data_IF_729148442203
#
_entry.id   IF_729148442203
#
_cell.length_a   1.000
_cell.length_b   1.000
_cell.length_c   1.000
_cell.angle_alpha   90.00
_cell.angle_beta   90.00
_cell.angle_gamma   90.00
#
_symmetry.space_group_name_H-M   'P 1'
#
loop_
_entity.id
_entity.type
_entity.pdbx_description
1 polymer ?
#
# COMPACT_ATOMS: atom_id res chain seq x y z
N UNK A 1 -12.18 1.68 31.95
CA UNK A 1 -11.13 1.06 31.18
C UNK A 1 -11.21 1.96 30.20
N UNK A 2 -10.56 2.87 29.52
CA UNK A 2 -10.99 3.71 28.78
C UNK A 2 -11.28 2.77 27.18
N UNK A 3 -10.48 1.76 26.86
CA UNK A 3 -10.56 0.73 25.91
C UNK A 3 -11.86 -0.11 26.14
N UNK A 4 -12.46 -0.26 27.49
CA UNK A 4 -13.60 -1.25 27.43
C UNK A 4 -14.49 -0.15 27.16
N UNK A 5 -14.76 0.94 27.68
CA UNK A 5 -15.73 2.04 27.59
C UNK A 5 -15.76 2.22 25.72
N UNK A 6 -14.79 2.98 25.00
CA UNK A 6 -14.92 2.57 23.97
C UNK A 6 -15.27 1.56 22.88
N UNK A 7 -15.24 0.25 23.44
CA UNK A 7 -15.39 -1.01 22.60
C UNK A 7 -17.00 -1.03 22.79
N UNK A 8 -17.38 -0.60 23.98
CA UNK A 8 -18.67 -1.07 24.12
C UNK A 8 -19.97 0.48 23.76
N UNK A 9 -18.96 0.97 23.68
CA UNK A 9 -19.85 2.99 22.94
C UNK A 9 -19.88 2.39 21.34
N UNK A 10 -19.06 1.78 20.78
CA UNK A 10 -18.48 1.73 19.55
C UNK A 10 -19.48 -0.15 19.04
N UNK A 11 -19.81 -0.81 19.84
CA UNK A 11 -20.91 -1.49 19.84
C UNK A 11 -22.14 -1.93 20.23
N UNK A 12 -22.44 -0.78 20.65
CA UNK A 12 -23.76 0.00 20.90
C UNK A 12 -24.45 -0.04 19.65
N UNK A 13 -25.60 -0.53 19.43
CA UNK A 13 -26.90 -0.14 18.35
C UNK A 13 -26.63 -0.01 16.96
N UNK A 14 -26.66 -1.46 16.02
CA UNK A 14 -26.59 -1.61 14.76
C UNK A 14 -27.40 -0.93 13.99
N UNK A 15 -28.66 -0.38 14.95
CA UNK A 15 -29.48 0.30 13.90
C UNK A 15 -29.81 2.05 13.85
N UNK A 16 -28.61 2.70 14.13
CA UNK A 16 -27.89 4.09 14.31
C UNK A 16 -26.77 3.82 13.56
N UNK A 17 -27.12 4.37 11.91
CA UNK A 17 -26.25 5.22 11.34
C UNK A 17 -25.04 6.07 11.04
N UNK A 18 -25.00 6.07 13.23
CA UNK A 18 -24.05 6.87 13.58
C UNK A 18 -23.30 6.46 14.30
N UNK A 19 -21.84 6.32 14.36
CA UNK A 19 -21.18 5.88 15.50
C UNK A 19 -21.52 6.64 17.16
N UNK A 20 -22.15 6.38 17.79
CA UNK A 20 -22.58 7.61 18.79
C UNK A 20 -21.49 7.92 19.67
N UNK A 21 -20.25 8.17 19.28
CA UNK A 21 -19.23 8.71 20.38
C UNK A 21 -19.38 10.01 20.72
N UNK A 22 -19.56 10.12 22.26
CA UNK A 22 -19.88 11.79 22.64
C UNK A 22 -18.38 12.43 22.32
N UNK A 23 -18.71 13.31 22.12
CA UNK A 23 -17.53 14.89 21.90
C UNK A 23 -16.40 14.71 22.44
N UNK A 24 -16.71 14.11 24.24
CA UNK A 24 -15.65 13.76 25.26
C UNK A 24 -14.64 12.74 24.86
N UNK A 25 -15.34 11.48 24.15
CA UNK A 25 -14.62 10.24 24.22
C UNK A 25 -13.91 10.52 22.68
N UNK A 26 -14.55 11.38 21.78
CA UNK A 26 -13.58 11.63 20.81
C UNK A 26 -12.07 12.51 20.50
N UNK A 27 -12.32 13.64 22.05
CA UNK A 27 -11.09 14.63 22.19
C UNK A 27 -10.21 13.39 22.87
N UNK A 28 -10.62 12.74 24.02
CA UNK A 28 -9.89 11.64 24.54
C UNK A 28 -9.02 10.44 23.89
N UNK A 29 -9.91 10.02 22.59
CA UNK A 29 -9.32 9.18 21.98
C UNK A 29 -7.79 9.86 20.77
N UNK A 30 -8.18 11.35 20.76
CA UNK A 30 -7.08 12.11 19.49
C UNK A 30 -6.32 12.46 20.54
N UNK A 31 -6.50 12.74 22.05
CA UNK A 31 -5.45 12.69 23.02
C UNK A 31 -4.22 11.92 23.00
N UNK A 32 -4.99 10.67 22.90
CA UNK A 32 -4.43 9.30 22.89
C UNK A 32 -3.19 8.83 22.14
N UNK A 33 -4.27 9.50 20.61
CA UNK A 33 -3.14 9.24 19.07
C UNK A 33 -2.33 10.21 19.38
N UNK A 34 -2.19 11.11 19.91
CA UNK A 34 -1.09 12.37 19.64
C UNK A 34 0.30 11.79 20.43
N UNK A 35 -0.04 10.86 21.31
CA UNK A 35 1.40 10.56 21.56
C UNK A 35 1.67 9.11 21.48
N UNK A 36 1.66 8.72 19.89
CA UNK A 36 2.24 7.45 19.37
C UNK A 36 3.07 7.87 18.56
N UNK A 37 4.27 6.69 18.26
CA UNK A 37 4.01 5.63 19.25
C UNK A 37 4.21 5.77 20.96
N UNK A 38 4.02 5.00 21.60
CA UNK A 38 4.19 5.02 22.70
C UNK A 38 5.35 4.34 23.21
N UNK A 39 6.54 5.35 23.48
CA UNK A 39 7.56 5.06 23.40
C UNK A 39 8.10 5.30 25.09
N UNK A 40 7.42 3.77 25.38
CA UNK A 40 7.65 4.06 26.99
C UNK A 40 8.41 2.73 27.85
N UNK A 41 8.96 2.31 28.54
CA UNK A 41 9.57 1.69 29.03
C UNK A 41 8.64 0.16 29.21
N UNK A 42 9.47 -1.17 28.92
CA UNK A 42 8.68 -2.36 28.43
C UNK A 42 7.30 -3.17 29.58
N UNK A 43 6.64 -3.09 28.88
CA UNK A 43 5.42 -3.05 30.34
C UNK A 43 5.64 -4.36 30.98
N UNK A 44 5.41 -4.38 32.29
CA UNK A 44 5.36 -5.71 32.83
C UNK A 44 4.37 -6.74 32.67
N UNK A 45 4.57 -7.96 32.18
CA UNK A 45 3.86 -9.15 31.73
C UNK A 45 2.74 -9.10 32.58
N UNK A 46 1.92 -9.06 33.44
CA UNK A 46 0.32 -8.93 33.24
C UNK A 46 -0.16 -7.52 32.64
N UNK A 47 0.61 -6.41 32.52
CA UNK A 47 0.22 -5.16 31.62
C UNK A 47 0.31 -5.89 30.31
N UNK A 48 1.08 -6.35 30.13
CA UNK A 48 1.41 -6.81 28.50
C UNK A 48 0.59 -7.95 27.94
N UNK A 49 -0.15 -8.68 28.70
CA UNK A 49 -1.57 -9.85 28.42
C UNK A 49 -2.70 -9.10 28.61
N UNK A 50 -2.74 -8.06 29.40
CA UNK A 50 -4.32 -7.10 29.22
C UNK A 50 -4.19 -6.38 28.11
N UNK A 51 -2.91 -5.56 27.85
CA UNK A 51 -3.11 -4.67 26.52
C UNK A 51 -3.20 -5.59 25.51
N UNK A 52 -2.48 -6.82 25.16
CA UNK A 52 -2.64 -7.59 24.04
C UNK A 52 -3.74 -8.01 23.63
N UNK A 53 -4.57 -8.27 24.60
CA UNK A 53 -6.08 -9.25 25.03
C UNK A 53 -6.90 -7.75 24.22
N UNK A 54 -6.89 -7.03 25.26
CA UNK A 54 -7.63 -5.53 25.00
C UNK A 54 -7.76 -5.20 23.57
N UNK A 55 -6.50 -4.74 23.35
CA UNK A 55 -6.13 -4.27 21.76
C UNK A 55 -6.81 -5.07 20.78
N UNK A 56 -6.39 -6.67 20.92
CA UNK A 56 -7.06 -7.90 20.08
C UNK A 56 -8.32 -7.61 20.01
N UNK A 57 -9.39 -7.31 21.03
CA UNK A 57 -10.56 -7.38 21.22
C UNK A 57 -11.21 -5.99 20.56
N UNK A 58 -10.93 -4.76 20.71
CA UNK A 58 -10.85 -3.50 20.01
C UNK A 58 -10.45 -3.89 18.52
N UNK A 59 -9.51 -3.80 18.22
CA UNK A 59 -9.06 -4.24 16.72
C UNK A 59 -9.84 -4.79 16.39
N UNK A 60 -10.18 -6.32 16.81
CA UNK A 60 -11.75 -6.90 15.92
C UNK A 60 -12.44 -6.33 15.98
N UNK A 61 -13.42 -6.00 16.33
CA UNK A 61 -14.21 -5.05 16.82
C UNK A 61 -14.35 -4.04 15.32
N UNK A 62 -13.43 -3.06 15.52
CA UNK A 62 -13.44 -1.94 14.40
C UNK A 62 -13.39 -2.54 13.10
N UNK A 63 -12.78 -3.86 12.67
CA UNK A 63 -12.80 -4.51 11.37
C UNK A 63 -14.02 -4.87 11.39
N UNK A 64 -14.64 -5.56 12.29
CA UNK A 64 -16.04 -5.95 11.47
C UNK A 64 -16.92 -4.95 11.24
N UNK A 65 -16.82 -4.05 12.01
CA UNK A 65 -17.81 -2.69 11.94
C UNK A 65 -17.33 -1.53 11.01
N UNK A 66 -16.33 -1.79 10.14
CA UNK A 66 -15.54 -1.09 8.49
C UNK A 66 -15.77 -1.94 7.97
N UNK A 67 -15.88 -3.03 7.96
CA UNK A 67 -16.85 -3.87 6.89
C UNK A 67 -18.36 -3.50 6.91
N UNK A 68 -19.08 -3.50 7.78
CA UNK A 68 -20.54 -2.90 7.57
C UNK A 68 -20.60 -1.47 7.54
N UNK A 69 -20.09 -0.41 7.92
CA UNK A 69 -20.07 0.97 7.32
C UNK A 69 -19.69 1.67 6.59
N UNK A 70 -20.44 2.35 5.39
CA UNK A 70 -20.42 2.57 4.45
C UNK A 70 -20.13 3.98 4.28
N UNK A 71 -20.19 4.97 5.50
CA UNK A 71 -19.61 6.44 5.26
C UNK A 71 -18.48 6.66 5.97
N UNK A 72 -18.06 7.49 5.03
CA UNK A 72 -16.58 8.18 5.04
C UNK A 72 -15.94 8.38 6.58
N UNK A 73 -16.96 9.18 7.09
CA UNK A 73 -16.37 9.94 8.63
C UNK A 73 -16.82 9.05 9.58
N UNK A 74 -17.28 8.10 9.31
CA UNK A 74 -17.58 7.05 10.27
C UNK A 74 -16.39 5.96 10.21
N UNK A 75 -15.79 6.14 8.87
CA UNK A 75 -14.48 5.00 8.85
C UNK A 75 -13.32 5.69 9.21
N UNK A 76 -13.19 7.04 9.00
CA UNK A 76 -12.16 7.32 9.65
C UNK A 76 -12.39 7.53 10.71
N UNK A 77 -13.42 7.47 11.78
CA UNK A 77 -13.56 7.79 13.24
C UNK A 77 -13.14 6.06 13.72
N UNK A 78 -13.54 5.12 13.17
CA UNK A 78 -13.41 3.40 13.09
C UNK A 78 -11.65 3.50 12.57
N UNK A 79 -10.96 4.33 11.69
CA UNK A 79 -10.22 4.22 11.68
C UNK A 79 -8.92 4.94 12.73
N UNK A 80 -9.10 5.64 13.45
CA UNK A 80 -9.01 6.06 14.75
C UNK A 80 -8.66 5.43 15.65
N UNK A 81 -9.95 4.63 15.89
CA UNK A 81 -10.28 3.54 16.97
C UNK A 81 -9.39 2.78 16.94
N UNK A 82 -9.34 2.17 15.37
CA UNK A 82 -8.25 1.24 15.27
C UNK A 82 -6.48 1.48 15.60
N UNK A 83 -6.51 2.68 15.23
CA UNK A 83 -4.86 3.10 15.47
C UNK A 83 -4.76 3.40 17.22
N UNK A 84 -5.91 3.22 17.65
CA UNK A 84 -5.44 3.26 19.49
C UNK A 84 -5.46 1.55 19.59
N UNK A 85 -6.35 1.09 19.22
CA UNK A 85 -5.86 -0.38 19.27
C UNK A 85 -4.49 -1.02 18.88
N UNK A 86 -3.93 -0.75 17.84
CA UNK A 86 -2.66 -0.64 17.36
C UNK A 86 -1.26 -0.50 18.63
N UNK A 87 -1.87 0.74 18.81
CA UNK A 87 -0.72 1.29 20.12
C UNK A 87 -1.06 0.32 21.50
N UNK A 88 -2.24 0.36 22.19
CA UNK A 88 -2.13 -1.02 22.97
C UNK A 88 -1.27 -2.48 22.38
N UNK A 89 -1.34 -2.87 21.01
CA UNK A 89 -0.61 -4.01 20.49
C UNK A 89 0.62 -3.89 20.52
N UNK A 90 1.11 -2.55 20.15
CA UNK A 90 2.60 -2.41 20.03
C UNK A 90 3.32 -2.02 21.19
N UNK A 91 2.57 -1.50 22.19
CA UNK A 91 3.27 -1.51 23.28
C UNK A 91 3.39 -3.14 23.98
N UNK A 92 2.46 -3.90 24.30
CA UNK A 92 2.54 -5.55 24.11
C UNK A 92 3.34 -5.79 23.36
N UNK A 93 3.43 -5.50 22.33
CA UNK A 93 4.69 -6.95 21.69
C UNK A 93 5.62 -6.92 22.09
N UNK A 94 6.40 -8.42 22.47
CA UNK A 94 7.86 -8.66 22.60
C UNK A 94 8.63 -7.92 21.99
N UNK A 95 9.79 -7.76 21.80
CA UNK A 95 11.39 -6.72 21.29
C UNK A 95 12.28 -8.03 20.87
N UNK A 96 12.05 -9.25 21.11
CA UNK A 96 12.27 -10.73 20.61
C UNK A 96 12.16 -10.88 18.50
N UNK A 97 12.86 -11.03 17.63
CA UNK A 97 12.48 -11.13 16.21
C UNK A 97 11.55 -11.54 15.82
N UNK A 98 10.79 -12.28 16.76
CA UNK A 98 9.27 -13.17 16.13
C UNK A 98 7.74 -11.77 16.43
N UNK A 99 8.44 -11.45 17.38
CA UNK A 99 7.79 -10.13 18.11
C UNK A 99 7.54 -9.15 17.30
N UNK A 100 9.00 -8.72 16.94
CA UNK A 100 9.57 -7.62 15.55
C UNK A 100 8.17 -7.41 14.59
N UNK A 101 8.91 -8.75 14.02
CA UNK A 101 8.06 -9.47 12.96
C UNK A 101 6.25 -9.04 13.01
N UNK A 102 5.82 -9.51 13.80
CA UNK A 102 4.47 -9.59 14.07
C UNK A 102 3.75 -8.41 14.20
N UNK A 103 5.17 -7.27 14.98
CA UNK A 103 4.46 -5.95 15.04
C UNK A 103 4.52 -5.09 13.75
N UNK A 104 5.51 -5.07 13.12
CA UNK A 104 5.41 -4.61 11.77
C UNK A 104 4.60 -5.00 10.51
N UNK A 105 4.16 -6.44 10.72
CA UNK A 105 3.29 -6.43 10.11
C UNK A 105 1.43 -6.13 10.18
N UNK A 106 1.72 -5.79 11.45
CA UNK A 106 0.27 -4.99 12.01
C UNK A 106 0.64 -3.54 12.23
N UNK A 107 1.71 -2.59 11.98
CA UNK A 107 1.75 -1.57 11.77
C UNK A 107 1.82 -1.25 10.41
N UNK A 108 2.03 -1.83 9.68
CA UNK A 108 2.31 -1.40 8.09
C UNK A 108 0.67 -1.70 7.43
N UNK A 109 -0.22 -2.61 8.16
CA UNK A 109 -1.64 -2.85 7.83
C UNK A 109 -2.04 -2.07 8.21
N UNK A 110 -1.93 -1.22 9.52
CA UNK A 110 -2.64 0.09 10.22
C UNK A 110 -2.49 1.38 9.89
N UNK A 111 -1.32 1.70 8.88
CA UNK A 111 0.12 2.68 8.13
C UNK A 111 -1.32 3.01 6.54
N UNK A 112 -1.22 1.80 6.30
CA UNK A 112 -2.06 1.63 4.98
C UNK A 112 -3.59 2.34 5.20
N UNK A 113 -4.08 1.40 6.03
CA UNK A 113 -5.97 2.07 6.39
C UNK A 113 -5.70 3.44 7.12
N UNK A 114 -4.57 3.98 7.53
CA UNK A 114 -4.85 5.63 7.99
C UNK A 114 -4.54 6.38 6.82
N UNK A 115 -3.89 5.85 5.59
CA UNK A 115 -3.54 6.87 4.35
C UNK A 115 -5.14 6.48 3.55
N UNK A 116 -5.53 5.45 3.65
CA UNK A 116 -6.69 5.08 2.66
C UNK A 116 -8.05 5.81 3.23
N UNK A 117 -8.34 5.95 4.78
CA UNK A 117 -8.85 6.81 5.45
C UNK A 117 -8.73 8.25 5.97
N UNK A 118 -7.56 8.43 5.43
CA UNK A 118 -7.26 10.19 5.64
C UNK A 118 -6.74 10.23 6.75
N UNK A 119 -5.86 9.51 7.49
CA UNK A 119 -5.73 9.70 8.64
C UNK A 119 -4.08 10.11 8.72
N UNK A 120 -3.37 10.97 8.21
CA UNK A 120 -2.09 10.89 7.50
C UNK A 120 -1.21 10.98 8.52
N UNK A 121 -1.46 11.84 9.46
CA UNK A 121 -0.21 12.32 10.54
C UNK A 121 -0.26 11.15 11.34
N UNK A 122 -1.30 10.32 11.37
CA UNK A 122 -1.42 8.59 12.08
C UNK A 122 -0.71 7.62 11.62
N UNK A 123 -0.65 8.13 10.18
CA UNK A 123 -0.12 6.68 9.60
C UNK A 123 2.13 7.34 9.70
N UNK A 124 1.91 8.15 9.27
CA UNK A 124 3.20 8.69 9.70
C UNK A 124 3.87 8.47 11.20
N UNK A 125 3.49 8.52 12.36
CA UNK A 125 3.67 8.35 13.22
C UNK A 125 3.66 6.82 13.59
N UNK A 126 2.85 5.95 12.78
CA UNK A 126 3.37 4.25 12.63
C UNK A 126 4.48 4.13 12.06
N UNK A 127 4.67 4.79 10.93
CA UNK A 127 5.51 4.35 9.76
C UNK A 127 7.03 4.85 10.82
N UNK A 128 7.08 5.93 11.23
CA UNK A 128 8.44 6.41 12.14
C UNK A 128 8.04 4.83 13.14
N UNK A 129 7.47 4.71 13.74
CA UNK A 129 7.66 3.13 14.90
C UNK A 129 8.08 2.02 14.35
N UNK A 130 7.34 2.03 12.89
CA UNK A 130 7.86 0.81 12.20
C UNK A 130 9.78 0.91 12.00
N UNK A 131 9.85 2.03 11.35
CA UNK A 131 11.49 2.10 11.02
C UNK A 131 12.20 2.03 12.19
N UNK A 132 11.87 2.19 13.41
CA UNK A 132 12.68 1.89 14.88
C UNK A 132 12.70 0.26 15.01
N UNK A 133 11.72 -0.56 14.99
CA UNK A 133 11.71 -2.24 14.93
C UNK A 133 12.61 -2.29 13.67
N UNK A 134 12.66 -1.56 12.22
CA UNK A 134 13.22 -2.50 11.29
C UNK A 134 14.43 -2.32 11.34
N UNK A 135 15.10 -0.95 11.61
CA UNK A 135 16.51 -0.86 11.88
C UNK A 135 17.16 -1.57 13.46
N UNK A 136 16.19 -2.33 14.29
CA UNK A 136 16.62 -3.13 15.56
C UNK A 136 16.80 -4.27 14.76
N UNK A 137 16.00 -4.84 14.01
CA UNK A 137 15.86 -6.02 13.48
C UNK A 137 17.09 -5.89 12.27
N UNK A 138 17.46 -5.03 12.02
CA UNK A 138 19.49 -5.17 11.07
C UNK A 138 20.23 -5.25 11.96
N UNK A 139 20.21 -4.61 13.03
CA UNK A 139 21.16 -5.12 13.85
C UNK A 139 21.41 -6.62 14.16
N UNK A 140 20.29 -7.56 14.57
CA UNK A 140 20.05 -8.93 15.20
C UNK A 140 21.15 -9.68 14.29
N UNK A 141 22.21 -9.77 14.61
CA UNK A 141 23.46 -10.97 13.50
C UNK A 141 22.68 -12.41 13.61
N UNK A 142 21.20 -12.70 12.91
CA UNK A 142 20.96 -13.69 12.71
C UNK A 142 20.76 -14.39 11.14
N UNK A 143 21.14 -15.28 10.35
CA UNK A 143 21.46 -15.37 9.16
C UNK A 143 20.40 -15.72 8.60
N UNK A 144 19.10 -16.19 9.55
CA UNK A 144 18.24 -16.49 8.95
C UNK A 144 17.17 -15.43 8.98
N UNK A 145 16.86 -14.85 8.21
CA UNK A 145 15.66 -13.81 7.46
C UNK A 145 16.17 -12.87 6.55
N UNK A 146 17.16 -12.74 6.24
CA UNK A 146 17.24 -11.89 5.50
C UNK A 146 16.36 -10.88 4.01
N UNK A 147 15.66 -12.42 3.68
CA UNK A 147 14.89 -11.98 2.72
C UNK A 147 13.52 -11.83 3.34
N UNK A 148 13.04 -12.05 4.74
CA UNK A 148 12.04 -11.02 4.84
C UNK A 148 12.46 -10.14 5.80
N UNK A 149 13.33 -9.46 6.55
CA UNK A 149 14.00 -8.75 6.27
C UNK A 149 13.50 -7.51 5.37
N UNK A 150 14.18 -8.02 3.51
CA UNK A 150 14.70 -7.64 2.93
C UNK A 150 12.95 -6.92 2.27
N UNK A 151 11.93 -8.26 2.19
CA UNK A 151 10.31 -7.91 2.34
C UNK A 151 9.91 -6.56 2.90
N UNK A 152 10.15 -6.65 4.03
CA UNK A 152 9.53 -6.04 5.33
C UNK A 152 10.19 -4.13 4.79
N UNK A 153 10.98 -4.36 4.34
CA UNK A 153 12.42 -3.39 4.06
C UNK A 153 11.80 -2.59 2.43
N UNK A 154 10.90 -3.26 2.24
CA UNK A 154 10.38 -3.02 0.52
C UNK A 154 8.55 -2.65 1.13
N UNK A 155 8.49 -3.22 1.83
CA UNK A 155 6.67 -2.93 1.93
C UNK A 155 6.98 -1.44 3.25
N UNK A 156 7.77 -1.12 4.14
CA UNK A 156 8.21 -0.19 4.60
C UNK A 156 8.17 1.51 3.79
N UNK A 157 9.36 1.04 2.46
CA UNK A 157 9.49 2.20 1.74
C UNK A 157 8.66 2.20 0.81
N UNK A 158 7.70 1.21 0.06
CA UNK A 158 6.26 1.47 -0.11
C UNK A 158 5.19 2.17 0.16
N UNK A 159 5.18 2.14 1.60
CA UNK A 159 4.44 2.99 2.76
C UNK A 159 4.70 4.31 2.50
N UNK A 160 6.09 4.51 2.85
CA UNK A 160 6.39 6.01 2.46
C UNK A 160 6.19 6.31 1.13
N UNK A 161 6.44 5.81 0.35
CA UNK A 161 5.89 6.37 -1.12
C UNK A 161 4.15 6.85 -1.04
N UNK A 162 3.60 6.04 -0.51
CA UNK A 162 2.67 5.94 -0.68
C UNK A 162 1.67 7.33 0.13
N UNK A 163 2.06 7.14 1.44
CA UNK A 163 2.17 8.44 2.03
C UNK A 163 2.46 10.05 2.05
N UNK A 164 3.70 9.59 0.70
CA UNK A 164 4.36 11.23 0.62
C UNK A 164 3.27 11.13 -0.79
N UNK A 165 2.76 9.89 -1.34
CA UNK A 165 1.46 11.16 -2.53
C UNK A 165 0.28 11.66 -2.00
N UNK A 166 -0.18 11.06 -0.63
CA UNK A 166 -0.84 11.85 -0.36
C UNK A 166 -0.92 13.00 0.59
N UNK A 167 0.34 13.25 1.02
CA UNK A 167 1.12 14.73 1.79
C UNK A 167 1.50 15.46 0.16
N UNK A 168 1.21 15.23 -1.28
CA UNK A 168 1.66 16.02 -1.89
C UNK A 168 2.63 16.50 -2.12
N UNK A 169 3.80 15.79 -1.85
CA UNK A 169 5.29 15.27 -2.02
C UNK A 169 5.20 14.44 -2.91
N UNK A 170 5.27 14.78 -4.15
CA UNK A 170 5.94 13.92 -5.77
C UNK A 170 7.28 13.76 -5.23
N UNK A 171 7.83 14.29 -5.44
CA UNK A 171 9.23 14.46 -5.57
C UNK A 171 9.75 13.64 -4.34
N UNK A 172 9.55 13.74 -2.82
CA UNK A 172 10.09 12.97 -1.95
C UNK A 172 9.51 11.37 -2.31
N UNK A 173 8.45 11.25 -2.98
CA UNK A 173 7.17 9.83 -2.87
C UNK A 173 8.44 9.27 -4.19
N UNK A 174 8.97 10.01 -4.93
CA UNK A 174 10.05 9.47 -6.37
C UNK A 174 11.49 9.59 -5.88
N UNK A 175 11.68 10.08 -5.25
CA UNK A 175 13.45 9.60 -4.11
C UNK A 175 13.00 8.62 -3.73
N UNK A 176 11.89 8.45 -2.46
CA UNK A 176 11.85 7.22 -1.87
C UNK A 176 11.66 5.87 -2.97
N UNK A 177 10.81 6.06 -3.71
CA UNK A 177 11.06 4.92 -4.35
C UNK A 177 12.23 4.19 -4.95
N UNK A 178 12.99 5.42 -5.26
CA UNK A 178 14.20 4.79 -5.45
C UNK A 178 15.14 3.84 -4.92
N UNK A 179 14.85 3.69 -3.42
CA UNK A 179 15.68 3.36 -2.64
C UNK A 179 14.87 1.87 -2.16
N UNK A 180 13.69 1.47 -2.78
CA UNK A 180 13.90 0.13 -2.66
C UNK A 180 14.33 -0.53 -3.37
N UNK A 181 14.91 -1.66 -2.91
CA UNK A 181 15.95 -2.54 -2.90
C UNK A 181 15.19 -3.64 -4.50
N UNK A 182 15.96 -3.67 -5.08
CA UNK A 182 15.83 -5.01 -6.40
C UNK A 182 14.84 -6.07 -5.27
N UNK A 183 14.40 -6.16 -5.22
CA UNK A 183 13.88 -7.70 -4.20
C UNK A 183 13.02 -8.51 -5.86
N UNK A 184 13.73 -9.97 -6.07
CA UNK A 184 12.80 -10.68 -7.49
C UNK A 184 11.89 -11.91 -6.59
N UNK A 185 12.05 -11.21 -5.06
CA UNK A 185 10.93 -12.00 -4.17
C UNK A 185 9.27 -11.31 -4.91
N UNK A 186 8.75 -12.19 -5.25
CA UNK A 186 6.97 -11.92 -5.40
C UNK A 186 6.19 -11.38 -4.58
N UNK A 187 6.22 -11.65 -3.26
CA UNK A 187 5.65 -10.51 -2.33
C UNK A 187 5.84 -9.74 -2.03
N UNK A 188 7.40 -9.10 -2.57
CA UNK A 188 7.70 -7.70 -2.26
C UNK A 188 7.13 -7.20 -3.62
N UNK A 189 7.15 -8.00 -4.46
CA UNK A 189 6.84 -7.06 -6.02
C UNK A 189 5.15 -6.72 -6.24
N UNK A 190 4.06 -7.99 -4.78
CA UNK A 190 3.17 -7.62 -5.10
C UNK A 190 2.36 -6.64 -4.09
N UNK A 191 3.59 -6.07 -3.13
CA UNK A 191 3.46 -4.64 -2.72
C UNK A 191 3.61 -3.09 -3.59
N UNK A 192 4.83 -3.35 -3.99
CA UNK A 192 5.12 -2.79 -5.41
C UNK A 192 4.33 -2.54 -6.26
N UNK A 193 3.16 -3.44 -6.84
CA UNK A 193 2.37 -3.24 -7.66
C UNK A 193 1.06 -2.84 -7.27
N UNK A 194 0.23 -3.26 -5.80
CA UNK A 194 -0.56 -2.66 -5.08
C UNK A 194 -0.53 -1.33 -4.67
N UNK A 195 0.25 -0.90 -4.43
CA UNK A 195 0.47 1.02 -3.82
C UNK A 195 0.73 1.90 -5.41
N UNK A 196 1.60 1.13 -6.20
CA UNK A 196 2.12 1.85 -7.30
C UNK A 196 0.74 1.89 -7.90
N UNK A 197 -0.20 0.91 -8.50
CA UNK A 197 -1.70 1.08 -8.97
C UNK A 197 -2.46 1.59 -8.13
N UNK A 198 -2.60 1.70 -6.35
CA UNK A 198 -3.71 2.88 -5.80
C UNK A 198 -2.76 4.71 -6.02
N UNK A 199 -1.83 5.08 -6.39
CA UNK A 199 -1.57 6.11 -6.68
C UNK A 199 -1.57 6.26 -7.96
N UNK A 200 -1.35 5.44 -8.69
CA UNK A 200 -2.11 5.33 -10.46
C UNK A 200 -3.04 6.02 -10.47
N UNK A 201 -4.02 5.01 -9.96
CA UNK A 201 -5.70 5.32 -10.09
C UNK A 201 -6.06 6.64 -9.53
N UNK A 202 -5.60 7.23 -8.22
CA UNK A 202 -5.74 8.15 -7.57
C UNK A 202 -5.15 9.41 -8.18
N UNK A 203 -4.46 9.32 -8.79
CA UNK A 203 -3.50 10.47 -9.88
C UNK A 203 -4.44 10.55 -10.93
N UNK A 204 -5.31 9.49 -11.47
CA UNK A 204 -5.85 9.46 -12.38
C UNK A 204 -7.46 10.30 -12.09
N UNK A 205 -7.85 10.13 -10.96
CA UNK A 205 -9.19 10.56 -10.26
C UNK A 205 -8.83 12.04 -10.10
N UNK A 206 -7.60 12.78 -10.31
CA UNK A 206 -7.01 13.91 -10.20
C UNK A 206 -6.60 14.32 -11.43
N UNK A 207 -6.96 13.83 -12.19
CA UNK A 207 -7.02 14.54 -13.78
C UNK A 207 -5.06 14.34 -14.07
N UNK A 208 -4.20 14.22 -13.02
CA UNK A 208 -2.95 14.21 -13.32
C UNK A 208 -2.52 13.26 -14.19
N UNK A 209 -2.40 12.89 -15.74
CA UNK A 209 -2.57 11.79 -16.30
C UNK A 209 -0.85 11.24 -16.47
N UNK A 210 0.30 12.13 -16.57
CA UNK A 210 1.59 11.96 -16.61
C UNK A 210 2.00 11.18 -15.44
N UNK A 211 1.57 11.38 -14.28
CA UNK A 211 1.56 11.00 -12.87
C UNK A 211 0.95 9.22 -12.91
N UNK A 212 -0.24 9.69 -13.12
CA UNK A 212 -1.03 8.23 -13.36
C UNK A 212 -0.06 7.19 -14.28
N UNK A 213 -0.07 7.56 -15.50
CA UNK A 213 0.88 6.94 -16.47
C UNK A 213 2.12 6.39 -16.30
N UNK A 214 3.02 7.19 -15.36
CA UNK A 214 4.15 6.65 -14.62
C UNK A 214 4.31 5.61 -13.63
N UNK A 215 3.22 5.98 -12.32
CA UNK A 215 3.25 4.84 -11.48
C UNK A 215 1.72 3.50 -12.00
N UNK A 216 1.35 3.63 -12.61
CA UNK A 216 0.52 2.74 -13.51
C UNK A 216 1.78 1.20 -13.92
N UNK A 217 2.82 2.74 -15.31
CA UNK A 217 3.68 1.82 -15.74
C UNK A 217 4.62 0.78 -14.47
N UNK A 218 5.29 1.60 -13.39
CA UNK A 218 5.50 0.56 -12.08
C UNK A 218 4.67 -0.10 -11.82
N UNK A 219 3.74 -0.40 -11.42
CA UNK A 219 2.72 -1.29 -11.30
C UNK A 219 2.60 -2.56 -11.96
N UNK A 220 2.33 -2.34 -13.35
CA UNK A 220 3.04 -3.85 -14.81
C UNK A 220 4.23 -3.80 -14.30
N UNK A 221 5.03 -3.31 -14.77
CA UNK A 221 6.80 -4.11 -14.14
C UNK A 221 6.63 -4.56 -13.38
N UNK A 222 6.52 -4.36 -11.81
CA UNK A 222 6.09 -4.93 -10.68
C UNK A 222 5.66 -6.34 -10.53
N UNK A 223 4.46 -6.27 -11.41
CA UNK A 223 3.92 -7.18 -11.67
C UNK A 223 4.14 -8.52 -12.80
N UNK A 224 5.05 -7.51 -13.60
CA UNK A 224 5.98 -8.12 -14.90
C UNK A 224 6.75 -9.72 -13.79
N UNK A 225 7.75 -8.81 -13.04
CA UNK A 225 8.68 -9.48 -12.64
C UNK A 225 8.53 -10.39 -11.35
N UNK A 226 7.66 -10.00 -10.48
CA UNK A 226 6.65 -11.11 -9.48
C UNK A 226 6.67 -12.54 -10.14
N UNK A 227 6.06 -12.43 -11.45
CA UNK A 227 5.46 -13.56 -12.23
C UNK A 227 6.59 -14.02 -13.44
N UNK A 228 7.78 -13.61 -12.92
CA UNK A 228 8.70 -14.07 -14.03
C UNK A 228 8.56 -14.36 -15.39
N UNK A 229 7.22 -13.08 -15.79
CA UNK A 229 6.82 -13.25 -17.18
C UNK A 229 7.69 -12.89 -18.08
N UNK A 230 9.14 -12.53 -17.96
CA UNK A 230 10.37 -12.23 -18.44
C UNK A 230 11.03 -13.68 -19.10
N UNK A 231 10.39 -14.78 -18.40
CA UNK A 231 10.98 -15.84 -18.91
C UNK A 231 10.00 -16.38 -20.30
N UNK A 232 10.85 -17.34 -20.97
CA UNK A 232 10.26 -18.28 -22.03
C UNK A 232 8.88 -18.80 -22.22
N UNK A 233 8.62 -19.24 -20.91
CA UNK A 233 7.43 -19.64 -21.06
C UNK A 233 5.84 -18.86 -20.42
N UNK A 234 5.56 -18.11 -21.42
CA UNK A 234 5.28 -16.62 -21.14
C UNK A 234 3.62 -16.83 -21.12
N UNK A 235 2.97 -17.73 -22.18
CA UNK A 235 1.66 -17.95 -22.21
C UNK A 235 0.39 -18.66 -21.35
N UNK A 236 1.21 -19.54 -21.05
CA UNK A 236 0.07 -20.41 -19.96
C UNK A 236 0.18 -19.82 -18.76
N UNK A 237 1.16 -18.65 -18.36
CA UNK A 237 1.29 -17.88 -16.82
C UNK A 237 0.07 -16.72 -17.13
N UNK A 238 0.25 -15.72 -18.29
CA UNK A 238 -0.52 -15.02 -18.78
C UNK A 238 -1.63 -15.02 -18.70
N UNK A 239 -2.40 -16.14 -19.36
CA UNK A 239 -3.86 -16.45 -18.78
C UNK A 239 -4.71 -16.92 -17.30
N UNK A 240 -3.72 -17.40 -16.59
CA UNK A 240 -4.01 -17.50 -15.81
C UNK A 240 -3.69 -16.43 -14.36
N UNK A 241 -2.84 -15.84 -14.93
CA UNK A 241 -2.28 -14.56 -14.63
C UNK A 241 -3.47 -13.45 -14.85
N UNK A 242 -3.99 -13.04 -15.75
CA UNK A 242 -5.17 -12.40 -16.12
C UNK A 242 -6.38 -12.57 -15.41
N UNK A 243 -6.61 -13.68 -15.19
CA UNK A 243 -7.69 -14.69 -14.70
C UNK A 243 -7.89 -14.22 -12.72
N UNK A 244 -6.50 -13.92 -12.12
CA UNK A 244 -5.96 -13.96 -10.88
C UNK A 244 -6.04 -12.05 -10.58
N UNK A 245 -5.90 -11.54 -11.80
CA UNK A 245 -6.04 -9.83 -11.77
C UNK A 245 -7.35 -9.64 -11.77
N UNK A 246 -8.78 -10.24 -12.36
CA UNK A 246 -9.66 -9.94 -12.55
C UNK A 246 -10.36 -10.34 -11.27
N UNK A 247 -9.79 -11.68 -10.83
CA UNK A 247 -10.12 -11.84 -9.21
C UNK A 247 -9.90 -10.87 -8.05
N UNK A 248 -8.80 -10.60 -8.17
CA UNK A 248 -8.05 -9.14 -7.26
C UNK A 248 -8.40 -7.72 -7.46
N UNK A 249 -8.40 -7.17 -8.21
CA UNK A 249 -9.08 -5.93 -8.84
C UNK A 249 -10.29 -5.75 -9.53
N UNK A 250 -11.08 -6.94 -9.97
CA UNK A 250 -12.34 -6.78 -11.04
C UNK A 250 -11.59 -6.38 -12.73
N UNK A 251 -12.88 -6.06 -13.02
CA UNK A 251 -12.63 -5.78 -14.72
C UNK A 251 -11.53 -3.96 -14.68
N UNK A 252 -11.41 -3.87 -13.88
CA UNK A 252 -11.19 -2.14 -13.44
C UNK A 252 -9.46 -1.83 -13.43
N UNK A 253 -8.52 -3.00 -13.70
CA UNK A 253 -7.49 -3.02 -14.07
C UNK A 253 -7.58 -3.04 -15.54
N UNK A 254 -7.85 -3.56 -16.41
CA UNK A 254 -8.17 -3.87 -17.72
C UNK A 254 -8.83 -2.36 -18.62
N UNK A 255 -9.47 -1.89 -17.90
CA UNK A 255 -11.30 -0.82 -17.77
C UNK A 255 -10.32 0.27 -17.62
N UNK A 256 -8.92 0.54 -17.07
CA UNK A 256 -8.28 1.71 -16.68
C UNK A 256 -6.71 1.91 -17.39
N UNK A 257 -6.31 0.74 -18.21
CA UNK A 257 -5.47 0.65 -18.84
C UNK A 257 -6.25 0.90 -20.57
N UNK A 258 -7.33 0.34 -20.77
CA UNK A 258 -7.98 1.03 -22.21
C UNK A 258 -8.62 2.65 -21.97
N UNK A 259 -8.43 2.96 -20.80
CA UNK A 259 -8.84 3.97 -20.83
C UNK A 259 -7.75 5.37 -21.17
N UNK A 260 -6.49 4.73 -20.18
CA UNK A 260 -5.26 5.41 -20.70
C UNK A 260 -5.07 5.35 -21.82
N UNK A 261 -5.00 4.36 -22.88
CA UNK A 261 -4.94 3.97 -24.42
C UNK A 261 -6.17 4.69 -24.98
N UNK A 262 -7.76 4.92 -24.24
CA UNK A 262 -8.34 5.95 -25.67
C UNK A 262 -8.28 7.45 -24.79
N UNK A 263 -7.81 7.91 -24.21
CA UNK A 263 -7.34 9.04 -23.58
C UNK A 263 -6.00 9.66 -24.19
N UNK A 264 -5.35 8.79 -25.11
CA UNK A 264 -4.31 8.68 -25.76
C UNK A 264 -4.58 9.42 -27.34
N UNK A 265 -5.50 8.78 -27.41
CA UNK A 265 -6.22 8.82 -28.64
C UNK A 265 -7.28 10.39 -29.38
N UNK A 266 -7.66 10.37 -28.12
CA UNK A 266 -8.70 12.04 -28.22
C UNK A 266 -7.90 12.95 -28.34
N UNK A 267 -6.56 12.92 -27.88
CA UNK A 267 -5.66 14.16 -28.11
C UNK A 267 -5.44 14.51 -29.64
N UNK A 268 -5.23 13.31 -30.42
CA UNK A 268 -4.64 13.32 -31.73
C UNK A 268 -5.06 14.64 -32.57
N UNK A 269 -6.03 15.28 -32.33
CA UNK A 269 -6.08 16.86 -33.18
C UNK A 269 -6.16 18.23 -32.26
N UNK A 270 -5.04 18.08 -32.03
CA UNK A 270 -4.24 19.55 -31.65
C UNK A 270 -3.00 19.63 -30.48
N UNK A 271 -1.88 19.55 -31.47
CA UNK A 271 -0.80 20.28 -30.83
C UNK A 271 0.09 19.63 -29.78
N UNK A 272 0.87 18.81 -29.45
CA UNK A 272 2.57 19.31 -28.85
C UNK A 272 2.93 19.33 -27.50
N UNK A 273 2.38 18.61 -26.94
CA UNK A 273 2.59 18.32 -25.38
C UNK A 273 3.79 17.75 -25.34
N UNK A 274 4.68 17.34 -26.86
CA UNK A 274 6.04 17.07 -26.94
C UNK A 274 7.19 17.80 -27.39
N UNK A 275 7.92 17.74 -25.71
CA UNK A 275 9.34 17.41 -25.94
C UNK A 275 9.45 16.71 -24.65
N UNK A 276 9.51 15.19 -24.59
CA UNK A 276 9.98 14.19 -26.24
C UNK A 276 9.84 12.95 -25.51
N UNK A 277 9.94 11.96 -26.16
CA UNK A 277 9.79 11.64 -27.31
C UNK A 277 8.85 10.48 -27.91
N UNK A 278 7.94 10.32 -28.30
CA UNK A 278 7.48 9.12 -28.73
C UNK A 278 8.53 8.88 -29.93
N UNK A 279 8.78 7.35 -29.82
CA UNK A 279 9.78 7.03 -30.96
C UNK A 279 9.41 5.08 -31.21
N UNK A 280 8.42 4.60 -31.78
CA UNK A 280 7.79 5.38 -33.25
C UNK A 280 6.47 4.02 -33.69
N UNK A 281 5.72 4.60 -33.98
CA UNK A 281 4.84 4.06 -34.95
C UNK A 281 3.68 2.57 -34.87
N UNK A 282 2.63 3.21 -34.10
CA UNK A 282 1.32 1.58 -34.46
C UNK A 282 0.42 2.59 -35.41
N UNK A 283 0.72 2.37 -36.60
CA UNK A 283 -0.05 2.70 -37.66
C UNK A 283 -0.87 1.14 -37.96
N UNK A 284 -2.21 1.24 -38.03
CA UNK A 284 -3.64 0.96 -38.39
C UNK A 284 -3.82 -0.93 -37.77
N UNK A 285 -4.82 -1.20 -37.85
CA UNK A 285 -5.47 -1.99 -37.27
C UNK A 285 -6.00 -3.55 -37.48
N UNK A 286 -6.25 -4.77 -36.36
CA UNK A 286 -7.21 -5.03 -35.99
C UNK A 286 -7.03 -5.38 -34.30
N UNK A 287 -7.21 -4.95 -33.49
CA UNK A 287 -7.77 -4.69 -32.32
C UNK A 287 -7.89 -6.15 -31.03
N UNK A 288 -6.92 -7.34 -31.37
CA UNK A 288 -6.46 -8.12 -30.60
C UNK A 288 -4.67 -8.54 -30.32
N UNK A 289 -4.76 -8.82 -31.96
CA UNK A 289 -3.25 -8.91 -32.46
C UNK A 289 -2.38 -7.59 -31.45
N UNK A 290 -3.64 -6.26 -32.21
CA UNK A 290 -2.87 -5.02 -31.32
C UNK A 290 -2.36 -4.93 -29.99
N UNK A 291 -3.14 -5.04 -28.91
CA UNK A 291 -2.91 -5.38 -27.69
C UNK A 291 -1.86 -5.97 -27.48
N UNK A 292 -1.92 -7.74 -27.88
CA UNK A 292 -0.72 -8.46 -27.27
C UNK A 292 0.26 -7.81 -28.50
N UNK A 293 0.75 -7.43 -29.81
CA UNK A 293 1.56 -6.69 -30.04
C UNK A 293 2.29 -5.54 -29.68
N UNK A 294 1.84 -4.58 -28.63
CA UNK A 294 2.02 -3.64 -27.68
C UNK A 294 3.24 -4.35 -26.61
N UNK A 295 2.19 -5.24 -25.55
CA UNK A 295 2.43 -5.62 -24.89
C UNK A 295 3.83 -6.60 -25.00
N UNK A 296 4.46 -7.32 -26.51
CA UNK A 296 5.31 -7.66 -26.72
C UNK A 296 6.01 -7.15 -27.49
N UNK A 297 5.85 -5.56 -28.02
CA UNK A 297 6.46 -4.74 -28.73
C UNK A 297 7.29 -4.08 -27.10
N UNK A 298 6.51 -3.74 -26.34
CA UNK A 298 7.41 -3.27 -24.90
C UNK A 298 8.08 -4.17 -24.25
N UNK A 299 8.00 -5.67 -24.25
CA UNK A 299 9.00 -6.73 -23.54
C UNK A 299 10.14 -7.08 -24.85
N UNK A 300 9.91 -6.73 -26.39
CA UNK A 300 11.26 -6.64 -27.08
C UNK A 300 11.83 -5.72 -26.77
N UNK A 301 11.42 -4.55 -26.98
CA UNK A 301 12.33 -3.46 -26.81
C UNK A 301 13.54 -3.08 -25.62
N UNK A 302 13.19 -3.74 -24.40
CA UNK A 302 13.52 -3.74 -23.02
C UNK A 302 14.94 -4.91 -23.21
N UNK A 303 14.80 -5.63 -23.78
CA UNK A 303 15.39 -6.62 -23.96
C UNK A 303 17.07 -6.54 -25.44
N UNK A 304 16.83 -5.48 -25.90
CA UNK A 304 17.68 -4.97 -27.04
C UNK A 304 18.48 -4.29 -26.24
N UNK A 305 17.93 -2.89 -25.98
CA UNK A 305 18.72 -1.90 -24.76
C UNK A 305 19.99 -2.92 -23.89
N UNK A 306 19.57 -3.97 -23.55
CA UNK A 306 20.84 -4.85 -22.76
C UNK A 306 21.61 -5.42 -23.65
N UNK A 307 21.58 -5.45 -24.66
CA UNK A 307 22.86 -6.36 -25.31
C UNK A 307 23.68 -5.36 -26.12
N UNK A 308 23.72 -3.96 -25.82
CA UNK A 308 24.76 -2.52 -26.13
C UNK A 308 25.20 -1.71 -25.53
N UNK A 309 24.95 -2.15 -23.90
CA UNK A 309 25.66 -1.61 -22.72
C UNK A 309 26.99 -2.56 -22.08
N UNK A 310 27.03 -3.80 -22.95
CA UNK A 310 27.82 -5.43 -22.46
C UNK A 310 28.48 -5.05 -23.69
N UNK A 311 29.33 -3.59 -24.17
CA UNK A 311 30.84 -3.65 -25.06
C UNK A 311 31.42 -2.45 -24.30
#
# INVERSE_FOLDING_TARGET
>A
DFAGDLASQISREPEKACLGLDDKTRNQLDQHLDYLPLLTASPSTPIRRRLDQEGTKLWNTCMRLMTETREKEQLSLLCKVKAFAFAMLEYAAPNNSQGCYRALEIAFRMATACIDYGCLDISQKIIEAAAVRLDRLEKVETDVDELMLQQYTVEYYMLRVYLSWFQERLDIADHLFSKIPASNDEKGQEHVMDICYKIGNSALSRKQYDVSAKWLGRALHAFRVGLHLDTDESKVYLSKTLDALKAQYGGLFTAKVIELEVLSREESYGDAFLQGSWIYSLQYSHDLTQLFAVLQSAIDSSTLENSHLTM
#
